data_IF_412387843583
#
_entry.id   IF_412387843583
#
_cell.length_a   1.000
_cell.length_b   1.000
_cell.length_c   1.000
_cell.angle_alpha   90.00
_cell.angle_beta   90.00
_cell.angle_gamma   90.00
#
_symmetry.space_group_name_H-M   'P 1'
#
loop_
_entity.id
_entity.type
_entity.pdbx_description
1 polymer ?
#
# COMPACT_ATOMS: atom_id res chain seq x y z
N UNK A 1 -23.80 39.84 -44.54
CA UNK A 1 -24.45 38.75 -44.05
C UNK A 1 -23.39 37.99 -43.67
N UNK A 2 -23.24 37.38 -42.43
CA UNK A 2 -21.94 37.46 -41.55
C UNK A 2 -22.74 35.58 -40.86
N UNK A 3 -21.79 34.31 -41.39
CA UNK A 3 -22.40 33.06 -40.99
C UNK A 3 -21.87 32.79 -39.85
N UNK A 4 -23.16 32.23 -38.90
CA UNK A 4 -22.49 31.75 -37.50
C UNK A 4 -22.23 30.33 -37.70
N UNK A 5 -20.93 30.06 -37.38
CA UNK A 5 -20.91 28.37 -37.31
C UNK A 5 -20.99 28.04 -35.42
N UNK A 6 -22.36 27.34 -35.34
CA UNK A 6 -22.43 26.98 -34.07
C UNK A 6 -21.36 25.64 -34.06
N UNK A 7 -20.67 25.68 -32.71
CA UNK A 7 -19.89 24.81 -32.28
C UNK A 7 -20.66 23.98 -31.59
N UNK A 8 -20.84 22.45 -32.08
CA UNK A 8 -21.67 21.74 -31.06
C UNK A 8 -20.69 20.99 -29.87
N UNK A 9 -20.36 21.42 -28.59
CA UNK A 9 -19.51 20.63 -27.42
C UNK A 9 -20.61 19.10 -27.40
N UNK A 10 -20.04 17.93 -28.21
CA UNK A 10 -20.31 17.07 -27.15
C UNK A 10 -19.93 16.91 -25.63
N UNK A 11 -20.98 17.01 -25.01
CA UNK A 11 -21.26 16.63 -23.66
C UNK A 11 -21.06 14.90 -23.24
N UNK A 12 -19.23 14.60 -23.66
CA UNK A 12 -19.50 13.31 -22.94
C UNK A 12 -19.28 12.68 -21.65
N UNK A 13 -20.74 11.64 -21.69
CA UNK A 13 -20.63 11.54 -20.57
C UNK A 13 -20.35 10.04 -20.34
N UNK A 14 -19.22 10.11 -19.20
CA UNK A 14 -18.27 9.13 -18.34
C UNK A 14 -19.61 8.23 -18.12
N UNK A 15 -19.75 7.11 -18.49
CA UNK A 15 -20.64 6.14 -17.73
C UNK A 15 -19.70 5.34 -16.51
N UNK A 16 -19.96 5.70 -15.74
CA UNK A 16 -19.16 5.31 -14.09
C UNK A 16 -19.63 4.02 -14.17
N UNK A 17 -19.58 2.89 -14.88
CA UNK A 17 -19.24 2.06 -14.72
C UNK A 17 -19.51 1.01 -12.82
N UNK A 18 -20.36 0.73 -12.40
CA UNK A 18 -20.30 -0.03 -10.67
C UNK A 18 -19.15 -1.04 -10.50
N UNK A 19 -18.21 -0.77 -10.12
CA UNK A 19 -17.09 -2.07 -9.87
C UNK A 19 -18.09 -3.10 -9.51
N UNK A 20 -18.04 -4.13 -10.09
CA UNK A 20 -18.89 -5.30 -9.54
C UNK A 20 -17.96 -5.88 -8.18
N UNK A 21 -18.67 -5.57 -7.01
CA UNK A 21 -17.76 -6.24 -6.00
C UNK A 21 -17.79 -7.72 -6.38
N UNK A 22 -16.86 -8.39 -6.46
CA UNK A 22 -17.39 -9.76 -7.16
C UNK A 22 -16.90 -10.44 -4.99
N UNK A 23 -18.28 -11.23 -5.61
CA UNK A 23 -18.27 -12.26 -4.23
C UNK A 23 -16.96 -13.11 -3.71
N UNK A 24 -16.31 -12.19 -2.06
CA UNK A 24 -15.10 -12.70 -1.61
C UNK A 24 -14.80 -14.76 -1.54
N UNK A 25 -14.15 -14.76 -1.67
CA UNK A 25 -13.88 -16.08 -1.86
C UNK A 25 -14.20 -16.58 -0.50
N UNK A 26 -14.79 -18.10 -0.41
CA UNK A 26 -15.29 -18.53 1.41
C UNK A 26 -13.86 -18.82 2.21
N UNK A 27 -13.93 -18.05 3.57
CA UNK A 27 -13.32 -17.74 4.53
C UNK A 27 -12.43 -16.61 4.31
N UNK A 28 -12.29 -15.72 3.30
CA UNK A 28 -11.94 -14.60 3.29
C UNK A 28 -12.38 -13.66 4.58
N UNK A 29 -11.12 -12.96 4.72
CA UNK A 29 -11.31 -11.68 5.77
C UNK A 29 -12.85 -11.44 5.19
N UNK A 30 -13.94 -10.52 5.91
CA UNK A 30 -15.19 -10.20 5.37
C UNK A 30 -14.74 -8.45 4.76
N UNK A 31 -13.55 -7.72 5.10
CA UNK A 31 -13.39 -6.71 4.47
C UNK A 31 -11.94 -6.81 3.17
N UNK A 32 -12.01 -8.00 2.83
CA UNK A 32 -10.79 -8.13 2.43
C UNK A 32 -9.98 -7.33 1.24
N UNK A 33 -9.58 -7.21 0.74
CA UNK A 33 -9.14 -6.86 -0.43
C UNK A 33 -8.37 -7.73 -1.63
N UNK A 34 -9.39 -8.02 -2.36
CA UNK A 34 -8.71 -9.09 -3.40
C UNK A 34 -7.40 -8.53 -4.50
N UNK A 35 -6.45 -8.63 -4.17
CA UNK A 35 -5.26 -7.94 -5.20
C UNK A 35 -4.97 -8.94 -6.44
N UNK A 36 -5.45 -7.90 -7.57
CA UNK A 36 -4.91 -8.75 -8.65
C UNK A 36 -3.08 -8.87 -8.78
N UNK A 37 -2.83 -10.08 -9.56
CA UNK A 37 -1.22 -10.17 -9.78
C UNK A 37 -1.21 -10.08 -10.98
N UNK A 38 0.35 -10.51 -11.47
CA UNK A 38 1.10 -10.63 -12.60
C UNK A 38 2.02 -12.11 -12.19
N UNK A 39 2.90 -12.24 -13.38
CA UNK A 39 3.51 -13.19 -13.72
C UNK A 39 3.15 -14.48 -13.09
N UNK A 40 3.53 -14.98 -12.08
CA UNK A 40 3.91 -15.87 -11.55
C UNK A 40 2.89 -16.40 -10.56
N UNK A 41 1.65 -15.16 -9.93
CA UNK A 41 0.78 -14.93 -8.92
C UNK A 41 -0.29 -14.37 -9.80
N UNK A 42 -1.63 -15.07 -10.18
CA UNK A 42 -2.95 -14.02 -10.48
C UNK A 42 -3.74 -13.07 -9.17
N UNK A 43 -3.94 -13.13 -8.39
CA UNK A 43 -4.04 -13.06 -7.33
C UNK A 43 -4.11 -13.39 -6.07
N UNK A 44 -3.92 -12.33 -4.72
CA UNK A 44 -3.85 -12.43 -3.14
C UNK A 44 -4.88 -12.20 -2.12
N UNK A 45 -5.40 -12.79 -1.32
CA UNK A 45 -6.38 -12.14 -0.12
C UNK A 45 -5.49 -12.75 0.99
N UNK A 46 -6.24 -12.28 2.09
CA UNK A 46 -6.64 -12.80 3.57
C UNK A 46 -7.49 -13.57 3.75
N UNK A 47 -7.26 -14.13 4.91
CA UNK A 47 -8.16 -15.16 5.05
C UNK A 47 -8.16 -16.06 6.73
N UNK A 48 -9.17 -16.47 6.74
CA UNK A 48 -9.17 -17.08 8.24
C UNK A 48 -9.91 -15.88 9.38
N UNK A 49 -10.98 -15.73 9.30
CA UNK A 49 -11.16 -14.12 10.20
C UNK A 49 -11.15 -14.71 11.28
N UNK A 50 -10.29 -13.89 12.47
CA UNK A 50 -10.38 -14.05 13.70
C UNK A 50 -10.07 -12.86 14.57
N UNK A 51 -10.70 -12.95 16.03
CA UNK A 51 -10.23 -12.02 16.85
C UNK A 51 -9.29 -11.97 18.12
N UNK A 52 -8.74 -13.03 18.12
CA UNK A 52 -7.12 -13.22 18.86
C UNK A 52 -6.41 -12.10 19.06
N UNK A 53 -6.61 -10.98 17.92
CA UNK A 53 -5.94 -9.38 18.26
C UNK A 53 -7.13 -8.62 18.28
N UNK A 54 -6.94 -7.69 19.38
CA UNK A 54 -8.03 -6.94 19.68
C UNK A 54 -7.97 -5.57 19.51
N UNK A 55 -6.51 -5.05 18.45
CA UNK A 55 -6.24 -3.63 18.18
C UNK A 55 -7.58 -3.18 17.47
N UNK A 56 -7.80 -3.80 16.68
CA UNK A 56 -9.14 -2.79 16.08
C UNK A 56 -8.75 -1.50 15.59
N UNK A 57 -7.47 -1.68 15.07
CA UNK A 57 -6.77 -0.05 14.11
C UNK A 57 -7.63 0.11 13.07
N UNK A 58 -8.00 -0.67 12.03
CA UNK A 58 -8.78 -1.15 10.65
C UNK A 58 -10.08 -0.93 10.85
N UNK A 59 -10.60 -0.55 11.81
CA UNK A 59 -12.29 0.01 12.49
C UNK A 59 -12.76 -1.12 12.91
N UNK A 60 -12.29 -2.75 12.88
CA UNK A 60 -13.08 -3.67 13.64
C UNK A 60 -11.65 -4.75 14.22
N UNK A 61 -11.87 -5.42 15.06
CA UNK A 61 -11.52 -6.24 15.51
C UNK A 61 -11.33 -7.55 15.06
N UNK A 62 -11.43 -8.05 13.84
CA UNK A 62 -11.47 -9.22 13.22
C UNK A 62 -9.78 -8.98 12.27
N UNK A 63 -9.19 -9.99 12.15
CA UNK A 63 -7.99 -9.91 11.88
C UNK A 63 -7.71 -11.14 11.23
N UNK A 64 -6.81 -11.21 10.18
CA UNK A 64 -6.56 -12.86 9.11
C UNK A 64 -6.01 -13.84 9.82
N UNK A 65 -6.33 -14.69 9.99
CA UNK A 65 -4.86 -15.75 10.51
C UNK A 65 -4.36 -16.66 9.34
N UNK A 66 -4.74 -16.24 8.00
CA UNK A 66 -3.86 -16.75 6.51
C UNK A 66 -3.69 -15.98 5.69
N UNK A 67 -2.75 -16.10 5.05
CA UNK A 67 -2.60 -15.68 3.50
C UNK A 67 -2.73 -16.38 2.44
N UNK A 68 -3.67 -16.34 1.39
CA UNK A 68 -3.92 -17.07 0.50
C UNK A 68 -3.47 -16.42 -0.94
N UNK A 69 -3.08 -17.35 -2.00
CA UNK A 69 -2.57 -16.77 -2.79
C UNK A 69 -3.69 -17.96 -4.37
N UNK A 70 -3.06 -17.18 -5.35
CA UNK A 70 -3.51 -18.22 -6.83
C UNK A 70 -2.41 -17.90 -7.40
N UNK A 71 -2.19 -19.06 -8.00
CA UNK A 71 -0.86 -18.48 -8.93
C UNK A 71 -1.59 -18.41 -10.45
N UNK A 72 -0.78 -18.15 -11.29
CA UNK A 72 -0.81 -18.05 -12.66
C UNK A 72 -1.48 -18.90 -13.46
N UNK A 73 -0.97 -20.60 -12.81
CA UNK A 73 -1.28 -21.51 -13.31
C UNK A 73 -3.18 -22.10 -12.54
N UNK A 74 -3.62 -21.23 -11.60
CA UNK A 74 -4.38 -21.56 -10.97
C UNK A 74 -4.37 -22.26 -9.69
N UNK A 75 -3.39 -23.01 -9.35
CA UNK A 75 -2.99 -23.05 -8.37
C UNK A 75 -3.41 -22.40 -7.00
N UNK A 76 -4.04 -22.92 -6.00
CA UNK A 76 -4.91 -22.46 -4.82
C UNK A 76 -3.24 -22.61 -3.67
N UNK A 77 -2.43 -21.80 -3.27
CA UNK A 77 -1.82 -21.69 -2.10
C UNK A 77 -2.27 -20.84 -0.64
N UNK A 78 -1.85 -21.73 0.48
CA UNK A 78 -1.92 -20.87 2.17
C UNK A 78 -1.23 -20.88 2.70
N UNK A 79 -0.91 -19.69 3.52
CA UNK A 79 0.17 -19.73 4.38
C UNK A 79 -0.55 -19.34 5.76
N UNK A 80 -1.14 -20.30 7.02
CA UNK A 80 -1.51 -20.16 7.93
C UNK A 80 -0.62 -19.19 9.14
N UNK A 81 -1.05 -18.67 9.71
CA UNK A 81 0.39 -17.92 10.75
C UNK A 81 0.10 -19.01 12.27
N UNK A 82 0.78 -19.00 12.95
CA UNK A 82 0.85 -19.25 14.50
C UNK A 82 -0.24 -18.54 15.28
N UNK A 83 -0.55 -18.80 16.10
CA UNK A 83 -1.38 -18.48 17.17
C UNK A 83 -1.42 -17.42 17.80
N UNK A 84 0.00 -16.97 18.06
CA UNK A 84 0.09 -15.95 18.54
C UNK A 84 0.22 -14.44 17.58
N UNK A 85 0.40 -15.02 16.44
CA UNK A 85 0.15 -13.58 15.36
C UNK A 85 -1.23 -14.06 14.39
N UNK A 86 -1.23 -12.79 13.78
CA UNK A 86 -2.42 -12.16 12.85
C UNK A 86 -1.08 -11.37 11.70
N UNK A 87 -2.02 -11.19 10.21
CA UNK A 87 -1.98 -10.16 9.43
C UNK A 87 -3.22 -8.94 9.74
N UNK A 88 -2.51 -8.33 10.42
CA UNK A 88 -3.33 -6.81 11.00
C UNK A 88 -3.01 -5.89 9.35
N UNK A 89 -3.67 -6.35 8.56
CA UNK A 89 -4.16 -5.81 7.19
C UNK A 89 -5.13 -6.42 6.48
N UNK A 90 -5.52 -5.80 5.49
CA UNK A 90 -7.12 -5.65 4.24
C UNK A 90 -6.58 -6.29 2.80
N UNK A 91 -5.34 -5.83 2.65
CA UNK A 91 -4.48 -6.34 1.41
C UNK A 91 -3.33 -6.99 1.40
N UNK A 92 -3.48 -7.82 0.82
CA UNK A 92 -1.67 -8.67 0.49
C UNK A 92 -1.34 -8.15 -0.95
N UNK A 93 -0.48 -7.36 -1.10
CA UNK A 93 -0.20 -6.77 -2.29
C UNK A 93 0.85 -7.53 -2.85
N UNK A 94 0.01 -7.67 -3.91
CA UNK A 94 1.07 -8.43 -5.35
C UNK A 94 2.65 -7.61 -6.08
N UNK A 95 3.18 -7.81 -5.86
CA UNK A 95 4.62 -6.82 -6.35
C UNK A 95 5.69 -7.85 -6.88
N UNK A 96 6.45 -7.59 -8.28
CA UNK A 96 8.26 -7.70 -8.27
C UNK A 96 8.72 -6.63 -7.88
N UNK A 97 9.28 -7.59 -6.73
CA UNK A 97 10.39 -6.35 -6.16
C UNK A 97 11.87 -6.08 -6.67
N UNK A 98 12.17 -7.28 -6.93
CA UNK A 98 13.11 -7.58 -7.85
C UNK A 98 13.47 -7.30 -8.89
N UNK A 99 12.57 -7.54 -9.87
CA UNK A 99 11.88 -7.36 -10.93
C UNK A 99 12.76 -8.35 -11.61
N UNK A 100 12.54 -9.31 -11.17
CA UNK A 100 13.28 -10.86 -12.38
C UNK A 100 11.73 -11.43 -12.82
N UNK A 101 10.43 -10.86 -12.73
CA UNK A 101 8.98 -11.71 -13.01
C UNK A 101 9.10 -12.60 -12.11
N UNK A 102 9.05 -12.44 -10.79
CA UNK A 102 8.57 -13.30 -9.47
C UNK A 102 8.03 -12.18 -8.81
N UNK A 103 6.70 -12.50 -9.05
CA UNK A 103 6.10 -11.37 -8.02
C UNK A 103 6.45 -11.76 -6.72
N UNK A 104 6.39 -11.19 -5.37
CA UNK A 104 6.28 -11.57 -3.92
C UNK A 104 4.98 -10.68 -3.71
N UNK A 105 4.81 -11.21 -2.45
CA UNK A 105 3.06 -10.58 -1.82
C UNK A 105 3.90 -10.25 -0.08
N UNK A 106 3.20 -8.38 -0.20
CA UNK A 106 3.63 -7.69 0.96
C UNK A 106 2.28 -7.42 1.81
N UNK A 107 2.76 -7.41 2.67
CA UNK A 107 1.52 -7.48 3.68
C UNK A 107 2.38 -7.39 5.31
N UNK A 108 1.89 -6.71 6.21
CA UNK A 108 1.39 -6.74 7.48
C UNK A 108 1.29 -7.84 8.64
N UNK A 109 2.16 -8.01 9.20
CA UNK A 109 2.31 -9.08 10.28
C UNK A 109 2.16 -8.37 11.40
N UNK A 110 1.21 -8.88 12.43
CA UNK A 110 1.37 -8.48 13.98
C UNK A 110 1.10 -9.51 14.88
N UNK A 111 2.18 -9.30 15.99
CA UNK A 111 2.27 -9.95 17.23
C UNK A 111 1.57 -9.80 18.11
N UNK A 112 0.84 -10.11 18.88
CA UNK A 112 -0.21 -10.38 19.94
C UNK A 112 0.85 -9.87 20.82
N UNK A 113 2.43 -9.79 21.38
CA UNK A 113 2.82 -9.59 21.98
C UNK A 113 4.08 -7.89 21.88
N UNK A 114 4.37 -8.24 20.15
CA UNK A 114 5.24 -7.48 19.77
C UNK A 114 4.87 -5.99 18.64
N UNK A 115 3.67 -6.54 18.20
CA UNK A 115 2.64 -5.56 17.41
C UNK A 115 2.79 -5.76 16.37
N UNK A 116 3.14 -5.03 15.24
CA UNK A 116 3.54 -5.26 13.94
C UNK A 116 4.75 -5.07 13.37
N UNK A 117 5.05 -5.58 12.16
CA UNK A 117 5.91 -5.96 11.27
C UNK A 117 5.67 -6.01 9.73
N UNK A 118 6.48 -5.87 8.73
CA UNK A 118 6.00 -5.83 7.55
C UNK A 118 6.64 -7.01 6.68
N UNK A 119 6.06 -8.07 6.20
CA UNK A 119 6.53 -9.15 5.55
C UNK A 119 6.38 -9.59 4.30
N UNK A 120 7.60 -10.02 3.96
CA UNK A 120 7.27 -10.43 2.60
C UNK A 120 6.86 -11.89 1.69
N UNK A 121 5.93 -12.52 1.13
CA UNK A 121 6.37 -13.95 1.09
C UNK A 121 6.01 -14.21 -0.80
N UNK A 122 6.05 -15.23 -0.64
CA UNK A 122 6.41 -15.91 -1.82
C UNK A 122 6.19 -17.09 -2.15
N UNK A 123 5.87 -17.82 -2.87
CA UNK A 123 6.43 -19.50 -3.86
C UNK A 123 7.47 -20.20 -2.65
N UNK A 124 6.91 -21.27 -2.39
CA UNK A 124 7.91 -22.05 -1.69
C UNK A 124 7.84 -23.26 -2.89
N UNK A 125 9.14 -23.38 -3.74
CA UNK A 125 9.48 -23.56 -4.87
C UNK A 125 8.52 -23.31 -6.03
N UNK A 126 8.62 -24.52 -7.25
CA UNK A 126 7.87 -24.24 -8.50
C UNK A 126 6.18 -23.79 -8.22
N UNK A 127 6.33 -22.88 -8.99
CA UNK A 127 4.83 -21.94 -9.05
C UNK A 127 3.76 -22.71 -9.47
N UNK A 128 4.24 -23.39 -10.25
CA UNK A 128 2.85 -24.58 -10.92
C UNK A 128 3.02 -25.80 -10.86
N UNK A 129 3.61 -26.78 -9.02
CA UNK A 129 3.85 -27.40 -8.93
C UNK A 129 2.38 -28.13 -7.93
N UNK A 130 1.82 -28.75 -8.48
CA UNK A 130 0.63 -29.16 -7.08
C UNK A 130 0.68 -29.05 -5.73
N UNK A 131 2.48 -29.68 -5.28
CA UNK A 131 2.54 -29.54 -4.21
C UNK A 131 3.13 -27.80 -3.52
N UNK A 132 2.96 -27.02 -4.43
CA UNK A 132 3.60 -25.60 -4.57
C UNK A 132 2.94 -24.89 -3.04
N UNK A 133 3.55 -24.28 -2.20
CA UNK A 133 3.08 -24.01 -0.82
C UNK A 133 3.33 -21.86 -0.85
N UNK A 134 3.29 -21.62 0.14
CA UNK A 134 3.55 -20.07 0.58
C UNK A 134 4.46 -20.81 1.41
N UNK A 135 5.66 -19.80 1.16
CA UNK A 135 6.45 -19.06 2.45
C UNK A 135 6.74 -17.62 2.83
N UNK A 136 6.89 -17.40 3.91
CA UNK A 136 7.55 -16.21 4.52
C UNK A 136 9.12 -16.18 4.02
N UNK A 137 9.62 -14.94 3.12
CA UNK A 137 10.47 -15.19 2.71
C UNK A 137 11.35 -14.02 3.40
N UNK A 138 10.80 -12.66 3.95
CA UNK A 138 11.40 -11.69 5.11
C UNK A 138 10.49 -11.60 5.92
N UNK A 139 10.69 -10.79 6.59
CA UNK A 139 10.33 -9.90 7.64
C UNK A 139 11.41 -8.95 8.41
N UNK A 140 10.66 -7.53 8.30
CA UNK A 140 11.48 -6.72 9.91
C UNK A 140 11.33 -7.01 10.99
N UNK A 141 12.13 -6.66 12.04
CA UNK A 141 11.70 -7.09 13.50
C UNK A 141 10.38 -6.13 13.97
N UNK A 142 9.44 -6.97 14.72
CA UNK A 142 8.67 -6.37 15.34
C UNK A 142 8.47 -4.78 15.50
N UNK A 143 7.62 -4.02 15.91
CA UNK A 143 7.87 -2.80 16.56
C UNK A 143 8.56 -2.58 17.61
N UNK A 144 8.02 -4.26 18.61
CA UNK A 144 8.54 -4.41 20.50
C UNK A 144 7.73 -3.86 21.16
N UNK A 145 6.42 -3.50 21.09
CA UNK A 145 5.39 -3.41 21.94
C UNK A 145 3.90 -3.63 21.31
N UNK A 146 3.05 -4.35 22.29
CA UNK A 146 1.83 -4.72 21.47
C UNK A 146 1.12 -3.49 21.27
N UNK A 147 0.03 -3.63 19.98
CA UNK A 147 -1.06 -2.38 19.75
C UNK A 147 0.10 -1.50 18.99
N UNK A 148 0.74 -1.76 18.14
CA UNK A 148 1.65 -0.66 17.65
C UNK A 148 1.84 -1.08 16.15
N UNK A 149 1.17 -0.23 15.58
CA UNK A 149 1.07 -0.63 13.78
C UNK A 149 1.69 0.11 12.77
N UNK A 150 1.77 -0.50 11.57
CA UNK A 150 2.48 -0.16 10.79
C UNK A 150 1.89 0.07 9.63
N UNK A 151 1.73 1.03 8.11
CA UNK A 151 1.16 1.04 7.25
C UNK A 151 2.16 1.35 5.84
N UNK A 152 2.08 0.30 5.00
CA UNK A 152 2.65 0.70 4.14
C UNK A 152 1.96 2.10 3.20
N UNK A 153 2.78 2.57 2.60
CA UNK A 153 2.84 3.84 2.20
C UNK A 153 2.82 3.98 0.36
N UNK A 154 3.69 2.91 -0.32
CA UNK A 154 3.54 2.83 -1.83
C UNK A 154 4.74 1.77 -1.70
N UNK A 155 4.64 1.13 -3.00
CA UNK A 155 5.75 0.15 -3.34
C UNK A 155 6.24 0.26 -4.96
N UNK A 156 7.88 1.31 -5.12
CA UNK A 156 8.20 1.52 -6.03
C UNK A 156 9.66 1.49 -6.21
N UNK A 157 10.14 1.85 -7.27
CA UNK A 157 11.62 1.98 -7.44
C UNK A 157 11.75 3.84 -6.89
N UNK A 158 12.27 3.90 -5.36
CA UNK A 158 12.40 5.08 -4.87
C UNK A 158 13.58 5.54 -5.33
N UNK A 159 14.86 4.84 -5.38
CA UNK A 159 16.16 5.38 -5.37
C UNK A 159 17.01 5.30 -6.91
N UNK A 160 15.95 4.81 -7.83
CA UNK A 160 16.37 4.38 -9.58
C UNK A 160 17.40 3.90 -9.75
N UNK A 161 17.33 2.97 -8.81
CA UNK A 161 18.12 1.60 -8.73
C UNK A 161 17.78 0.28 -9.92
N UNK A 162 16.48 0.17 -9.60
CA UNK A 162 15.74 -0.44 -10.92
C UNK A 162 14.77 -2.08 -10.27
N UNK A 163 15.39 -2.19 -8.99
CA UNK A 163 14.71 -2.47 -7.51
C UNK A 163 13.44 -1.60 -6.97
N UNK A 164 12.59 -2.45 -6.33
CA UNK A 164 11.47 -1.85 -5.45
C UNK A 164 11.99 -1.77 -4.17
N UNK A 165 11.73 -0.49 -3.21
CA UNK A 165 11.50 -0.36 -2.33
C UNK A 165 9.97 -0.23 -1.88
N UNK A 166 10.38 -0.59 -0.67
CA UNK A 166 8.92 -0.87 0.27
C UNK A 166 8.68 0.24 1.23
N UNK A 167 8.24 1.16 1.19
CA UNK A 167 7.61 2.65 1.78
C UNK A 167 6.65 1.90 2.68
N UNK A 168 6.87 2.12 3.67
CA UNK A 168 5.81 2.13 5.24
C UNK A 168 5.94 3.36 6.69
N UNK A 169 4.69 3.60 7.34
CA UNK A 169 5.10 4.56 8.11
C UNK A 169 4.88 3.66 9.59
N UNK A 170 5.53 3.51 10.39
CA UNK A 170 5.93 2.80 11.15
C UNK A 170 5.08 3.82 12.53
N UNK A 171 4.16 3.49 12.89
CA UNK A 171 3.19 4.11 14.44
C UNK A 171 2.34 4.96 14.08
N UNK A 172 1.75 5.17 12.64
CA UNK A 172 1.37 6.51 11.88
C UNK A 172 0.44 7.26 12.89
N UNK A 173 0.18 7.48 13.74
CA UNK A 173 -0.91 7.70 14.56
C UNK A 173 0.17 8.60 16.28
N UNK A 174 1.24 8.08 16.17
CA UNK A 174 1.87 8.38 17.43
C UNK A 174 3.24 8.67 16.30
N UNK A 175 3.39 9.65 16.20
CA UNK A 175 4.75 10.46 15.69
C UNK A 175 5.20 10.04 14.42
N UNK A 176 5.34 8.99 13.47
CA UNK A 176 5.18 8.46 12.87
C UNK A 176 6.55 8.39 11.55
N UNK A 177 7.17 7.21 11.59
CA UNK A 177 8.35 7.38 10.48
C UNK A 177 8.24 6.39 9.87
N UNK A 178 8.59 7.23 9.01
CA UNK A 178 8.47 6.83 7.13
C UNK A 178 9.68 5.96 6.75
N UNK A 179 9.71 4.96 6.53
CA UNK A 179 10.75 3.86 6.34
C UNK A 179 10.79 3.46 4.98
N UNK A 180 12.24 3.53 4.08
CA UNK A 180 12.27 2.27 2.88
C UNK A 180 12.84 1.10 2.99
N UNK A 181 12.16 0.28 2.40
CA UNK A 181 12.60 -1.19 2.97
C UNK A 181 13.06 -1.70 1.41
N UNK A 182 14.17 -2.49 1.29
CA UNK A 182 14.68 -3.08 0.03
C UNK A 182 14.75 -4.81 0.23
N UNK A 183 13.74 -5.39 -0.74
CA UNK A 183 14.25 -6.87 -0.41
C UNK A 183 15.83 -7.13 -1.30
N UNK A 184 16.88 -8.14 -0.53
CA UNK A 184 17.85 -8.64 -0.93
C UNK A 184 18.25 -10.05 -0.39
N UNK A 185 18.74 -10.76 -1.24
CA UNK A 185 19.49 -11.62 -0.87
C UNK A 185 18.14 -12.61 0.05
N UNK A 186 16.49 -12.26 0.02
CA UNK A 186 15.70 -12.85 0.88
C UNK A 186 15.98 -12.12 2.65
N UNK A 187 16.67 -10.98 2.36
CA UNK A 187 16.35 -10.15 3.61
C UNK A 187 15.76 -8.88 3.21
N UNK A 188 15.08 -8.43 4.59
CA UNK A 188 14.55 -7.03 4.36
C UNK A 188 15.52 -5.49 4.71
N UNK A 189 16.02 -5.05 3.72
CA UNK A 189 17.23 -4.11 4.13
C UNK A 189 16.63 -2.62 4.34
N UNK A 190 16.82 -1.57 5.60
CA UNK A 190 16.73 -0.54 5.88
C UNK A 190 17.35 0.33 4.99
N UNK A 191 16.62 0.75 3.84
CA UNK A 191 17.57 1.89 3.36
C UNK A 191 17.36 2.91 4.05
N UNK A 192 16.51 3.93 4.39
CA UNK A 192 16.30 4.61 4.98
C UNK A 192 15.03 5.37 6.34
N UNK A 193 15.09 6.48 7.07
CA UNK A 193 13.99 6.73 7.69
C UNK A 193 14.14 7.84 8.02
N UNK A 194 12.52 8.62 8.65
CA UNK A 194 12.38 9.83 8.71
C UNK A 194 11.34 9.63 9.62
N UNK A 195 11.59 10.96 10.46
CA UNK A 195 10.08 10.85 11.58
C UNK A 195 9.29 12.01 11.05
N UNK A 196 7.90 12.33 11.35
CA UNK A 196 7.04 13.12 11.06
C UNK A 196 6.17 13.22 9.89
N UNK A 197 5.62 11.91 9.86
CA UNK A 197 4.61 11.50 8.65
C UNK A 197 3.32 10.34 9.29
N UNK A 198 2.26 10.43 8.84
CA UNK A 198 1.05 9.76 9.06
C UNK A 198 0.31 9.42 7.41
N UNK A 199 0.27 7.76 7.43
CA UNK A 199 -0.64 8.08 5.99
C UNK A 199 -1.85 7.15 6.66
N UNK A 200 -2.38 7.13 7.74
CA UNK A 200 -3.25 6.26 8.23
C UNK A 200 -4.11 7.60 9.22
N UNK A 201 -5.65 6.87 9.34
CA UNK A 201 -6.44 7.88 10.41
C UNK A 201 -6.98 6.81 11.20
N UNK A 202 -6.80 6.77 12.49
CA UNK A 202 -7.40 5.70 13.73
C UNK A 202 -8.63 5.31 13.23
N UNK A 203 -8.82 3.65 13.04
CA UNK A 203 -10.07 3.16 13.23
C UNK A 203 -10.92 3.47 11.52
N UNK A 204 -10.26 4.10 10.26
CA UNK A 204 -10.42 3.63 8.92
C UNK A 204 -9.82 2.56 8.35
N UNK A 205 -10.93 2.52 7.37
CA UNK A 205 -10.36 1.14 6.74
C UNK A 205 -9.54 1.75 5.51
N UNK A 206 -9.59 2.81 5.53
CA UNK A 206 -8.24 3.33 4.10
C UNK A 206 -6.75 3.56 4.22
N UNK A 207 -6.12 2.35 3.61
CA UNK A 207 -4.61 2.28 3.85
C UNK A 207 -3.95 3.43 2.98
N UNK A 208 -4.65 4.01 1.93
CA UNK A 208 -3.91 4.58 0.91
C UNK A 208 -4.09 5.66 0.86
N UNK A 209 -3.32 6.63 2.10
CA UNK A 209 -3.61 7.55 2.55
C UNK A 209 -2.18 8.75 2.01
N UNK A 210 -1.76 7.62 0.62
CA UNK A 210 -0.19 8.38 -0.06
C UNK A 210 -0.83 8.15 -1.66
N UNK A 211 0.50 8.47 -2.25
CA UNK A 211 0.40 7.84 -3.66
C UNK A 211 1.12 8.55 -4.36
N UNK A 212 2.24 7.32 -5.25
CA UNK A 212 3.50 7.36 -5.59
C UNK A 212 3.34 7.29 -6.86
N UNK A 213 4.33 7.92 -7.38
CA UNK A 213 4.05 8.54 -8.71
C UNK A 213 5.34 8.50 -9.37
N UNK A 214 5.18 7.68 -10.57
CA UNK A 214 6.60 7.16 -11.82
C UNK A 214 7.56 8.33 -12.10
N UNK A 215 8.82 8.13 -12.00
CA UNK A 215 9.75 9.39 -12.19
C UNK A 215 11.27 8.59 -12.69
N UNK A 216 11.67 8.80 -13.63
CA UNK A 216 12.87 8.75 -13.77
C UNK A 216 13.96 9.24 -12.90
N UNK A 217 15.23 8.29 -12.83
CA UNK A 217 15.94 8.18 -11.47
C UNK A 217 15.41 8.39 -10.43
N UNK A 218 14.08 7.53 -9.80
CA UNK A 218 13.56 7.07 -8.63
C UNK A 218 12.29 8.18 -8.34
N UNK A 219 11.46 6.99 -8.18
CA UNK A 219 9.99 7.69 -7.67
C UNK A 219 9.96 8.64 -6.88
N UNK A 220 8.49 9.20 -7.10
CA UNK A 220 8.34 10.28 -5.98
C UNK A 220 7.00 9.75 -4.98
N UNK A 221 7.52 9.83 -3.58
CA UNK A 221 6.23 9.43 -2.82
C UNK A 221 5.45 10.79 -2.21
N UNK A 222 3.94 10.71 -2.22
CA UNK A 222 2.99 11.94 -1.77
C UNK A 222 2.68 11.22 -0.55
N UNK A 223 3.18 11.75 0.84
CA UNK A 223 2.34 11.74 1.89
C UNK A 223 2.18 12.42 3.16
N UNK A 224 1.37 12.47 3.62
CA UNK A 224 0.86 13.52 4.59
C UNK A 224 2.09 13.69 6.04
N UNK A 225 1.94 15.00 6.95
CA UNK A 225 3.13 14.93 8.03
C UNK A 225 2.51 14.27 9.21
N UNK A 226 2.97 14.05 9.59
CA UNK A 226 2.37 13.57 11.44
C UNK A 226 1.02 14.07 11.75
N UNK A 227 0.66 15.54 11.59
CA UNK A 227 -0.49 15.88 11.39
C UNK A 227 -1.81 15.85 10.30
N UNK A 228 -1.44 15.22 9.70
CA UNK A 228 -2.26 14.83 8.36
C UNK A 228 -2.52 16.52 7.86
N UNK A 229 -1.96 17.08 8.40
CA UNK A 229 -2.42 18.92 7.59
C UNK A 229 -1.40 19.69 6.33
N UNK A 230 -0.03 19.07 6.04
CA UNK A 230 0.56 19.39 5.09
C UNK A 230 0.71 18.31 4.01
N UNK A 231 0.38 17.81 3.02
CA UNK A 231 0.94 16.79 2.09
C UNK A 231 2.60 17.34 1.55
N UNK A 232 3.21 16.20 2.00
CA UNK A 232 4.19 16.13 1.83
C UNK A 232 5.22 15.21 0.40
N UNK A 233 5.61 16.02 -0.59
CA UNK A 233 6.71 15.10 -1.71
C UNK A 233 7.89 14.68 -0.73
N UNK A 234 7.91 13.06 -1.27
CA UNK A 234 8.99 12.38 -0.35
C UNK A 234 9.97 11.84 -1.91
N UNK A 235 10.64 11.96 -1.71
CA UNK A 235 11.88 11.22 -2.78
C UNK A 235 13.34 10.89 -1.71
N UNK A 236 14.05 9.57 -1.96
CA UNK A 236 14.49 8.62 -1.60
C UNK A 236 15.87 8.79 -2.35
N UNK A 237 17.16 9.48 -1.95
CA UNK A 237 18.18 10.01 -2.72
C UNK A 237 19.90 10.26 -1.64
N UNK A 238 20.30 9.32 -2.11
CA UNK A 238 22.01 8.94 -1.79
C UNK A 238 21.57 8.38 -0.15
N UNK A 239 20.98 7.34 -0.10
CA UNK A 239 20.55 6.70 1.24
C UNK A 239 19.74 7.72 2.14
N UNK A 240 19.18 8.55 1.57
CA UNK A 240 18.44 9.88 2.81
C UNK A 240 16.98 10.01 2.19
N UNK A 241 16.12 10.19 3.00
CA UNK A 241 14.73 11.18 2.49
C UNK A 241 14.82 12.11 2.79
N UNK A 242 13.90 13.05 1.52
CA UNK A 242 14.28 14.57 1.31
C UNK A 242 12.59 14.87 1.50
N UNK A 243 12.13 15.72 1.97
CA UNK A 243 10.73 15.63 2.23
C UNK A 243 10.88 17.08 2.32
N UNK A 244 10.15 17.74 1.23
CA UNK A 244 9.26 18.92 0.94
C UNK A 244 8.11 19.35 0.73
N UNK A 245 7.36 20.60 1.74
CA UNK A 245 5.84 20.09 1.54
C UNK A 245 5.08 20.70 0.33
N UNK A 246 4.27 20.48 -0.32
CA UNK A 246 3.57 20.51 -1.04
C UNK A 246 2.37 22.24 -0.99
N UNK A 247 1.47 21.51 0.06
CA UNK A 247 0.39 22.16 0.44
C UNK A 247 0.34 22.06 1.97
N UNK A 248 -0.30 23.32 2.63
CA UNK A 248 -0.98 22.83 3.58
C UNK A 248 -2.32 22.42 2.96
N UNK A 249 -3.22 22.10 3.93
CA UNK A 249 -4.83 21.21 3.63
C UNK A 249 -5.60 21.79 4.74
N UNK A 250 -6.83 22.48 4.32
CA UNK A 250 -7.64 23.16 5.26
C UNK A 250 -8.39 22.29 6.31
N UNK A 251 -8.42 20.68 5.74
CA UNK A 251 -8.56 19.70 7.50
C UNK A 251 -7.68 18.86 6.97
N UNK A 252 -7.40 17.94 8.07
CA UNK A 252 -6.87 16.21 7.92
C UNK A 252 -7.44 15.60 6.74
N UNK A 253 -6.34 15.45 5.85
CA UNK A 253 -6.08 14.18 4.96
C UNK A 253 -7.02 12.96 5.69
N UNK A 254 -7.71 12.50 4.80
CA UNK A 254 -8.51 11.57 5.28
C UNK A 254 -9.21 10.88 3.84
N UNK A 255 -8.49 9.62 4.18
CA UNK A 255 -8.97 8.51 2.59
C UNK A 255 -7.90 8.50 1.43
N UNK A 256 -8.36 7.81 0.31
CA UNK A 256 -7.35 7.59 -0.87
C UNK A 256 -6.44 8.85 -1.86
N UNK A 257 -5.59 8.66 -1.25
CA UNK A 257 -4.91 10.14 -2.41
C UNK A 257 -4.53 9.68 -3.70
N UNK A 258 -5.16 10.36 -4.46
CA UNK A 258 -4.79 9.94 -6.22
C UNK A 258 -3.89 10.85 -7.02
N UNK A 259 -2.84 10.82 -7.92
CA UNK A 259 -2.32 11.47 -8.39
C UNK A 259 -2.21 10.94 -9.70
N UNK A 260 -2.52 11.83 -10.51
CA UNK A 260 -2.74 12.00 -12.19
C UNK A 260 -1.19 13.35 -12.44
N UNK A 261 -0.63 12.66 -13.81
CA UNK A 261 0.82 12.93 -14.27
C UNK A 261 0.31 13.53 -15.89
N UNK A 262 0.32 14.81 -16.04
CA UNK A 262 0.05 14.69 -17.38
C UNK A 262 1.09 15.29 -18.14
N UNK A 263 0.78 15.10 -19.92
CA UNK A 263 1.85 15.60 -20.71
C UNK A 263 2.64 16.64 -20.23
N UNK A 264 3.65 16.46 -20.33
CA UNK A 264 4.28 17.61 -19.61
C UNK A 264 5.25 17.52 -18.06
N UNK A 265 4.67 17.09 -17.16
CA UNK A 265 5.19 16.47 -16.28
C UNK A 265 4.58 17.13 -15.10
N UNK A 266 3.41 17.93 -15.21
CA UNK A 266 2.43 18.34 -14.23
C UNK A 266 1.90 17.15 -13.55
N UNK A 267 1.57 17.09 -12.15
CA UNK A 267 0.59 16.09 -11.02
C UNK A 267 -0.23 16.87 -10.50
N UNK A 268 -1.20 16.08 -10.84
CA UNK A 268 -2.30 16.84 -10.24
C UNK A 268 -2.57 15.70 -8.97
N UNK A 269 -2.90 15.96 -7.71
CA UNK A 269 -2.67 15.22 -6.48
C UNK A 269 -4.64 15.56 -6.42
N UNK A 270 -5.41 14.44 -6.17
CA UNK A 270 -6.65 14.68 -4.76
C UNK A 270 -6.41 14.34 -4.09
N UNK A 271 -6.56 14.99 -3.23
CA UNK A 271 -6.32 15.03 -1.29
C UNK A 271 -7.86 14.61 -0.69
N UNK A 272 -8.47 13.83 -0.39
CA UNK A 272 -9.83 13.69 0.45
C UNK A 272 -9.64 14.42 2.06
N UNK A 273 -10.05 15.12 2.52
CA UNK A 273 -9.76 15.56 4.03
C UNK A 273 -11.50 15.49 4.83
N UNK A 274 -11.37 15.70 6.06
CA UNK A 274 -11.92 14.78 6.68
C UNK A 274 -13.32 15.72 6.77
N UNK A 275 -12.67 17.17 6.36
CA UNK A 275 -14.26 18.16 6.48
C UNK A 275 -14.41 18.99 5.33
N UNK A 276 -13.63 19.02 4.49
CA UNK A 276 -13.78 19.99 3.29
C UNK A 276 -13.82 19.06 1.88
N UNK A 277 -13.45 17.62 1.85
CA UNK A 277 -14.41 17.12 0.71
C UNK A 277 -13.04 16.92 0.20
N UNK A 278 -12.65 16.84 -1.46
CA UNK A 278 -11.43 16.45 -1.89
C UNK A 278 -11.02 17.80 -2.00
N UNK A 279 -9.23 18.03 -1.84
CA UNK A 279 -8.55 18.84 -2.60
C UNK A 279 -7.81 18.84 -3.51
N UNK A 280 -8.18 19.35 -4.32
CA UNK A 280 -7.43 19.19 -5.73
C UNK A 280 -5.43 20.12 -5.73
N UNK A 281 -4.34 18.90 -5.54
CA UNK A 281 -3.24 19.99 -5.78
C UNK A 281 -2.44 19.61 -6.98
N UNK A 282 -1.66 20.43 -6.92
CA UNK A 282 -0.18 20.90 -7.99
C UNK A 282 0.84 20.14 -7.59
N UNK A 283 1.56 20.25 -8.41
CA UNK A 283 3.13 19.76 -8.29
C UNK A 283 3.50 19.53 -9.58
N UNK A 284 5.51 19.48 -9.67
CA UNK A 284 6.09 18.98 -10.85
C UNK A 284 6.93 17.67 -10.31
N UNK A 285 6.81 17.22 -11.43
CA UNK A 285 8.01 16.02 -11.10
C UNK A 285 9.30 16.25 -10.90
#
# INVERSE_FOLDING_TARGET
>A
MPRFNALLAALGMALAFPAMAGELPEGALPDAVISPGKHNLKSAWLARPTTRYGHAILGDGIEAGSLVAVTSCGHKMEFVLDDNLVFEDRQARIVDLEGDYYAEIVVVEASLDQGAALAVYGPAGATCSANGGLKRIARTPFIGTPNRWLNPAGIADYDGDGAKEIAIVVTPHIGGTLQFWSLQDGKLMLKAKKYGFSNHAIGSREQELSATVARKGGDLLFVPDAGRRTLMRVELKDGAIKSTPVAELPSQAAGTITAKVAEGGAITLAVPTEKHGVVELKSAL
#
